data_IF_425951104136
#
_entry.id   IF_425951104136
#
_cell.length_a   1.000
_cell.length_b   1.000
_cell.length_c   1.000
_cell.angle_alpha   90.00
_cell.angle_beta   90.00
_cell.angle_gamma   90.00
#
_symmetry.space_group_name_H-M   'P 1'
#
loop_
_entity.id
_entity.type
_entity.pdbx_description
1 polymer ?
#
# COMPACT_ATOMS: atom_id res chain seq x y z
N UNK A 1 16.15 -2.70 -11.53
CA UNK A 1 16.77 -2.11 -10.25
C UNK A 1 17.11 -3.95 -10.02
N UNK A 2 18.27 -3.89 -10.33
CA UNK A 2 18.65 -6.24 -10.01
C UNK A 2 18.63 -6.16 -7.67
N UNK A 3 18.62 -5.55 -7.26
CA UNK A 3 18.68 -5.50 -6.13
C UNK A 3 17.91 -6.68 -5.24
N UNK A 4 17.01 -7.45 -6.11
CA UNK A 4 17.06 -8.93 -5.70
C UNK A 4 17.87 -10.07 -6.05
N UNK A 5 17.98 -9.43 -7.44
CA UNK A 5 18.82 -10.80 -8.06
C UNK A 5 20.71 -10.46 -6.94
N UNK A 6 20.77 -9.61 -6.66
CA UNK A 6 22.17 -9.70 -5.72
C UNK A 6 21.90 -9.99 -4.45
N UNK A 7 20.91 -9.92 -3.85
CA UNK A 7 20.33 -10.22 -2.49
C UNK A 7 20.20 -12.27 -2.53
N UNK A 8 19.46 -12.61 -3.83
CA UNK A 8 19.27 -13.63 -3.85
C UNK A 8 20.81 -14.55 -4.03
N UNK A 9 21.72 -13.82 -4.44
CA UNK A 9 23.52 -14.37 -4.56
C UNK A 9 24.25 -14.95 -3.13
N UNK A 10 23.48 -14.18 -2.19
CA UNK A 10 24.09 -13.55 -0.84
C UNK A 10 23.86 -15.31 -0.05
N UNK A 11 24.19 -16.53 -0.53
CA UNK A 11 23.53 -17.86 0.26
C UNK A 11 24.43 -18.27 1.21
N UNK A 12 24.48 -18.86 1.96
CA UNK A 12 25.01 -19.75 2.97
C UNK A 12 25.86 -18.73 4.33
N UNK A 13 25.83 -19.64 5.50
CA UNK A 13 26.44 -18.48 6.44
C UNK A 13 27.36 -17.57 6.53
N UNK A 14 28.36 -17.90 5.54
CA UNK A 14 29.41 -16.62 5.59
C UNK A 14 29.06 -15.41 4.87
N UNK A 15 27.73 -15.30 4.18
CA UNK A 15 27.33 -14.32 3.54
C UNK A 15 25.87 -13.67 4.44
N UNK A 16 25.86 -13.84 5.66
CA UNK A 16 24.83 -13.75 6.38
C UNK A 16 24.69 -12.17 6.80
N UNK A 17 26.11 -11.79 7.34
CA UNK A 17 26.25 -10.02 7.61
C UNK A 17 26.00 -9.22 6.19
N UNK A 18 26.54 -9.70 5.08
CA UNK A 18 26.23 -9.05 3.96
C UNK A 18 24.99 -8.87 3.01
N UNK A 19 24.04 -10.26 3.53
CA UNK A 19 22.81 -10.33 3.02
C UNK A 19 21.81 -9.29 4.17
N UNK A 20 21.89 -9.39 5.77
CA UNK A 20 21.38 -9.09 6.68
C UNK A 20 21.29 -7.29 6.03
N UNK A 21 22.59 -6.89 5.99
CA UNK A 21 22.82 -5.16 5.73
C UNK A 21 22.01 -5.04 4.27
N UNK A 22 22.52 -5.81 3.18
CA UNK A 22 21.61 -5.17 1.74
C UNK A 22 19.94 -4.98 2.23
N UNK A 23 19.13 -6.04 2.97
CA UNK A 23 17.78 -6.17 3.44
C UNK A 23 17.55 -4.79 3.95
N UNK A 24 18.47 -4.38 5.13
CA UNK A 24 18.05 -3.37 5.70
C UNK A 24 18.22 -1.57 4.53
N UNK A 25 19.01 -1.70 3.65
CA UNK A 25 19.42 -0.99 2.98
C UNK A 25 18.39 -1.06 2.22
N UNK A 26 17.55 -1.96 1.33
CA UNK A 26 16.57 -1.81 1.31
C UNK A 26 15.35 -1.44 1.74
N UNK A 27 14.90 -1.95 2.52
CA UNK A 27 14.18 -1.21 3.58
C UNK A 27 13.90 0.44 4.19
N UNK A 28 15.54 0.40 4.35
CA UNK A 28 15.16 2.16 4.26
C UNK A 28 15.18 3.00 2.75
N UNK A 29 15.53 2.31 1.96
CA UNK A 29 15.46 3.00 0.38
C UNK A 29 13.51 3.42 0.37
N UNK A 30 13.06 2.53 0.88
CA UNK A 30 11.56 1.94 0.78
C UNK A 30 10.40 3.33 1.79
N UNK A 31 11.37 3.78 2.81
CA UNK A 31 10.68 3.95 3.88
C UNK A 31 10.24 3.44 5.08
N UNK A 32 10.46 1.63 4.42
CA UNK A 32 10.21 0.61 6.14
C UNK A 32 10.53 0.38 6.87
N UNK A 33 11.71 0.63 6.59
CA UNK A 33 12.48 0.17 7.90
C UNK A 33 11.93 0.65 9.21
N UNK A 34 11.99 1.44 9.58
CA UNK A 34 11.04 1.88 10.75
C UNK A 34 9.38 1.29 11.26
N UNK A 35 9.36 1.00 10.29
CA UNK A 35 7.55 0.25 10.06
C UNK A 35 8.01 -1.30 10.43
N UNK A 36 8.69 -2.13 10.05
CA UNK A 36 8.92 -3.34 9.99
C UNK A 36 10.33 -3.60 11.49
N UNK A 37 11.06 -2.76 12.12
CA UNK A 37 11.31 -2.69 13.08
C UNK A 37 10.34 -2.66 14.27
N UNK A 38 9.30 -1.96 14.39
CA UNK A 38 8.14 -1.49 14.97
C UNK A 38 8.31 -0.31 16.03
N UNK A 39 9.79 0.25 14.99
CA UNK A 39 9.61 1.70 15.83
C UNK A 39 8.59 2.82 14.99
N UNK A 40 7.72 2.54 14.18
CA UNK A 40 6.86 3.41 13.50
C UNK A 40 5.85 2.11 13.22
N UNK A 41 4.37 2.80 13.57
CA UNK A 41 2.96 2.21 13.01
C UNK A 41 3.19 2.30 11.46
N UNK A 42 2.61 0.99 11.08
CA UNK A 42 2.23 1.08 9.42
C UNK A 42 0.98 2.14 9.30
N UNK A 43 1.00 2.93 8.43
CA UNK A 43 0.13 3.45 7.95
C UNK A 43 -1.53 3.27 7.56
N UNK A 44 -2.04 3.04 8.70
CA UNK A 44 -3.68 2.48 8.21
C UNK A 44 -3.80 2.92 6.74
N UNK A 45 -4.47 1.90 5.74
CA UNK A 45 -4.78 2.22 4.57
C UNK A 45 -6.19 3.04 4.77
N UNK A 46 -6.05 3.81 4.54
CA UNK A 46 -7.45 5.16 4.19
C UNK A 46 -8.12 5.50 3.09
N UNK A 47 -8.66 4.91 2.59
CA UNK A 47 -9.29 4.84 1.38
C UNK A 47 -9.82 6.12 1.05
N UNK A 48 -9.03 7.26 0.99
CA UNK A 48 -9.64 8.93 1.51
C UNK A 48 -10.57 9.52 0.21
N UNK A 49 -10.79 8.66 -0.88
CA UNK A 49 -11.46 9.10 -2.19
C UNK A 49 -12.34 8.31 -2.79
N UNK A 50 -12.40 7.01 -2.35
CA UNK A 50 -13.84 6.51 -2.44
C UNK A 50 -14.77 6.73 -1.66
N UNK A 51 -14.77 7.06 -0.51
CA UNK A 51 -15.95 7.52 0.13
C UNK A 51 -16.76 8.47 -0.15
N UNK A 52 -16.39 9.49 -0.20
CA UNK A 52 -16.41 11.00 -1.35
C UNK A 52 -16.77 10.95 -2.85
N UNK A 53 -16.49 10.29 -3.18
CA UNK A 53 -17.04 9.52 -4.71
C UNK A 53 -18.38 8.68 -4.63
N UNK A 54 -18.29 7.65 -3.55
CA UNK A 54 -19.33 6.51 -3.50
C UNK A 54 -20.85 7.67 -2.87
N UNK A 55 -20.60 8.41 -2.44
CA UNK A 55 -21.40 9.29 -1.43
C UNK A 55 -21.88 10.41 -2.40
N UNK A 56 -21.22 10.60 -3.62
CA UNK A 56 -21.64 11.52 -5.36
C UNK A 56 -22.13 10.70 -5.73
N UNK A 57 -22.13 9.36 -5.93
CA UNK A 57 -22.37 8.51 -6.38
C UNK A 57 -24.17 7.64 -6.04
N UNK A 58 -24.10 7.44 -4.96
CA UNK A 58 -25.30 7.29 -4.25
C UNK A 58 -26.74 8.65 -3.82
N UNK A 59 -25.49 9.91 -4.14
CA UNK A 59 -26.85 10.98 -3.87
C UNK A 59 -26.94 11.10 -5.57
N UNK A 60 -26.51 11.17 -6.25
CA UNK A 60 -26.86 10.88 -8.03
C UNK A 60 -27.93 9.85 -7.74
N UNK A 61 -27.90 8.83 -7.90
CA UNK A 61 -29.08 7.46 -7.76
C UNK A 61 -30.15 7.89 -6.94
N UNK A 62 -29.88 8.91 -5.76
CA UNK A 62 -31.34 8.92 -5.18
C UNK A 62 -31.79 10.08 -6.12
N UNK A 63 -31.20 10.51 -6.56
CA UNK A 63 -31.47 11.75 -7.69
C UNK A 63 -32.65 11.39 -8.66
N UNK A 64 -32.20 10.29 -9.96
CA UNK A 64 -32.51 9.76 -10.58
C UNK A 64 -33.44 9.36 -10.11
N UNK A 65 -33.92 8.43 -9.23
CA UNK A 65 -34.86 8.22 -9.01
C UNK A 65 -36.28 8.67 -8.24
N UNK A 66 -35.88 9.80 -8.00
CA UNK A 66 -36.89 10.73 -7.50
C UNK A 66 -37.28 11.61 -8.74
N UNK A 67 -37.08 11.74 -9.99
CA UNK A 67 -37.00 12.08 -11.46
C UNK A 67 -37.73 11.27 -12.23
N UNK A 68 -37.87 9.95 -12.05
CA UNK A 68 -38.67 9.28 -12.70
C UNK A 68 -40.09 9.44 -12.73
N UNK A 69 -41.02 10.06 -13.73
CA UNK A 69 -42.56 10.33 -13.59
C UNK A 69 -42.88 8.76 -13.77
N UNK A 70 -44.20 8.41 -12.91
CA UNK A 70 -44.53 7.34 -13.27
C UNK A 70 -45.58 7.34 -14.45
N UNK A 71 -45.01 6.78 -15.58
CA UNK A 71 -45.70 6.58 -16.72
C UNK A 71 -46.66 5.32 -16.35
N UNK A 72 -48.12 6.08 -16.25
CA UNK A 72 -49.23 4.88 -15.97
C UNK A 72 -49.57 5.04 -18.00
#
# INVERSE_FOLDING_TARGET
MEFKAHIEKLVGAANWSKWKRQIELLLRHHDVHDVVCGDRECPRYRPRLQLKQLLRMRKRRRLSLKMTPWHN
#
